data_IF_818748395833
#
_entry.id   IF_818748395833
#
_cell.length_a   1.000
_cell.length_b   1.000
_cell.length_c   1.000
_cell.angle_alpha   90.00
_cell.angle_beta   90.00
_cell.angle_gamma   90.00
#
_symmetry.space_group_name_H-M   'P 1'
#
loop_
_entity.id
_entity.type
_entity.pdbx_description
1 polymer ?
#
# COMPACT_ATOMS: atom_id res chain seq x y z
N UNK A 1 -5.63 13.62 -4.08
CA UNK A 1 -6.68 12.62 -3.11
C UNK A 1 -6.31 12.15 -1.97
N UNK A 2 -7.47 11.87 -1.47
CA UNK A 2 -7.21 11.85 -0.01
C UNK A 2 -6.46 10.85 0.72
N UNK A 3 -6.47 10.51 1.74
CA UNK A 3 -5.64 9.14 2.61
C UNK A 3 -7.00 8.11 2.65
N UNK A 4 -6.37 7.21 2.39
CA UNK A 4 -6.94 5.67 2.58
C UNK A 4 -7.05 4.90 3.53
N UNK A 5 -7.94 4.80 4.69
CA UNK A 5 -7.67 3.98 5.65
C UNK A 5 -7.64 2.58 4.85
N UNK A 6 -6.38 2.00 5.43
CA UNK A 6 -6.19 0.59 5.45
C UNK A 6 -6.07 -0.34 6.43
N UNK A 7 -7.31 -0.78 7.19
CA UNK A 7 -7.18 -2.00 8.36
C UNK A 7 -6.50 -3.15 8.41
N UNK A 8 -7.38 -3.85 7.33
CA UNK A 8 -7.04 -5.29 6.78
C UNK A 8 -6.36 -4.98 5.73
N UNK A 9 -5.62 -6.79 5.56
CA UNK A 9 -5.34 -6.59 3.80
C UNK A 9 -6.23 -6.46 2.86
N UNK A 10 -6.76 -7.24 3.51
CA UNK A 10 -8.30 -7.17 2.15
C UNK A 10 -9.22 -5.96 1.80
N UNK A 11 -8.34 -5.00 2.26
CA UNK A 11 -8.98 -3.74 1.41
C UNK A 11 -7.71 -3.46 0.63
N UNK A 12 -6.74 -3.48 0.52
CA UNK A 12 -5.76 -3.38 -0.39
C UNK A 12 -5.12 -3.69 -1.81
N UNK A 13 -6.10 -4.90 -2.28
CA UNK A 13 -6.13 -4.65 -3.69
C UNK A 13 -7.14 -3.38 -4.08
N UNK A 14 -7.85 -2.86 -3.53
CA UNK A 14 -9.14 -1.99 -3.47
C UNK A 14 -8.43 -0.64 -3.89
N UNK A 15 -7.47 -0.50 -2.83
CA UNK A 15 -6.58 0.91 -2.69
C UNK A 15 -5.27 0.60 -3.90
N UNK A 16 -4.98 -0.36 -4.23
CA UNK A 16 -4.08 -0.17 -5.28
C UNK A 16 -4.44 0.06 -6.64
N UNK A 17 -5.88 -0.28 -7.14
CA UNK A 17 -6.26 -0.05 -8.00
C UNK A 17 -6.57 1.11 -8.13
N UNK A 18 -7.38 2.05 -7.00
CA UNK A 18 -7.53 3.52 -6.98
C UNK A 18 -6.68 4.19 -7.43
N UNK A 19 -5.15 4.11 -6.34
CA UNK A 19 -4.15 4.68 -7.07
C UNK A 19 -3.73 4.67 -8.56
N UNK A 20 -3.37 3.74 -9.00
CA UNK A 20 -3.32 3.32 -10.14
C UNK A 20 -4.12 4.20 -11.36
N UNK A 21 -5.70 4.22 -11.25
CA UNK A 21 -6.44 4.67 -11.99
C UNK A 21 -6.28 6.44 -11.66
N UNK A 22 -5.85 6.55 -10.27
CA UNK A 22 -5.83 7.96 -10.14
C UNK A 22 -4.81 8.47 -10.86
N UNK A 23 -4.07 7.70 -11.12
CA UNK A 23 -2.78 8.16 -12.23
C UNK A 23 -2.87 8.17 -13.38
N UNK A 24 -3.67 7.45 -13.78
CA UNK A 24 -4.30 7.59 -15.44
C UNK A 24 -3.70 6.21 -16.11
N UNK A 25 -3.33 5.21 -15.09
CA UNK A 25 -2.33 4.13 -15.90
C UNK A 25 -2.80 2.70 -16.14
N UNK A 26 -2.79 2.37 -16.57
CA UNK A 26 -3.43 0.92 -16.83
C UNK A 26 -2.28 -0.02 -16.00
N UNK A 27 -2.49 -1.24 -15.83
CA UNK A 27 -1.62 -2.76 -15.41
C UNK A 27 -0.45 -2.65 -16.06
N UNK A 28 -0.55 -2.28 -17.61
CA UNK A 28 0.96 -2.61 -18.51
C UNK A 28 1.61 -0.95 -18.47
N UNK A 29 1.25 0.08 -18.19
CA UNK A 29 1.81 1.21 -18.37
C UNK A 29 2.31 0.92 -16.82
N UNK A 30 1.68 0.69 -15.14
CA UNK A 30 2.30 0.25 -14.34
C UNK A 30 3.85 -0.43 -14.35
N UNK A 31 3.49 -1.53 -14.85
CA UNK A 31 4.69 -2.50 -15.09
C UNK A 31 5.48 -1.84 -15.82
N UNK A 32 5.51 -1.28 -16.93
CA UNK A 32 6.79 -0.82 -17.82
C UNK A 32 7.58 -0.05 -16.59
N UNK A 33 6.95 0.88 -15.99
CA UNK A 33 7.32 2.13 -14.96
C UNK A 33 8.31 1.59 -13.82
N UNK A 34 7.85 0.23 -13.64
CA UNK A 34 8.25 -0.52 -12.60
C UNK A 34 9.19 -1.54 -12.87
N UNK A 35 9.31 -1.98 -14.35
CA UNK A 35 10.37 -2.70 -14.73
C UNK A 35 9.88 -4.67 -14.86
N UNK A 36 8.26 -4.54 -14.27
CA UNK A 36 7.38 -5.70 -14.06
C UNK A 36 6.89 -5.90 -15.16
N UNK A 37 6.34 -6.94 -15.87
CA UNK A 37 5.27 -7.06 -16.89
C UNK A 37 3.95 -6.87 -16.42
N UNK A 38 2.89 -7.37 -17.13
CA UNK A 38 1.58 -6.94 -16.66
C UNK A 38 1.09 -8.04 -16.20
N UNK A 39 1.17 -9.18 -16.14
CA UNK A 39 0.60 -10.11 -15.65
C UNK A 39 1.12 -10.51 -14.58
N UNK A 40 2.57 -9.75 -14.08
CA UNK A 40 3.11 -9.65 -12.31
C UNK A 40 1.99 -8.63 -11.53
N UNK A 41 2.10 -7.38 -12.46
CA UNK A 41 1.18 -6.14 -12.15
C UNK A 41 -0.22 -6.62 -11.40
N UNK A 42 -0.98 -7.33 -12.24
CA UNK A 42 -2.26 -8.05 -12.26
C UNK A 42 -2.43 -8.55 -11.09
N UNK A 43 -0.85 -9.48 -10.75
CA UNK A 43 -1.17 -10.66 -9.59
C UNK A 43 -1.42 -9.81 -8.08
N UNK A 44 -0.38 -9.03 -8.22
CA UNK A 44 0.17 -7.82 -7.42
C UNK A 44 -1.26 -7.23 -7.14
N UNK A 45 -2.01 -6.89 -7.83
CA UNK A 45 -3.15 -6.13 -7.07
C UNK A 45 -4.10 -6.84 -7.12
N UNK A 46 -4.27 -8.04 -7.17
CA UNK A 46 -5.01 -9.09 -6.50
C UNK A 46 -4.80 -9.42 -5.15
N UNK A 47 -3.62 -9.74 -5.11
CA UNK A 47 -2.87 -10.49 -3.92
C UNK A 47 -1.78 -9.99 -3.08
N UNK A 48 -2.03 -8.43 -3.08
CA UNK A 48 -0.76 -7.90 -2.72
C UNK A 48 0.18 -8.41 -1.22
N UNK A 49 -0.65 -9.14 -0.29
CA UNK A 49 -0.20 -9.78 0.76
C UNK A 49 0.79 -10.53 0.47
N UNK A 50 0.96 -11.39 -0.53
CA UNK A 50 1.72 -12.20 -1.23
C UNK A 50 3.11 -11.74 -1.86
N UNK A 51 3.37 -10.38 -1.98
CA UNK A 51 4.41 -9.61 -2.07
C UNK A 51 5.39 -8.61 -0.97
N UNK A 52 6.01 -9.29 -1.32
CA UNK A 52 7.50 -8.08 -0.13
C UNK A 52 7.00 -7.39 0.44
N UNK A 53 7.29 -6.41 1.82
CA UNK A 53 6.61 -5.33 1.66
C UNK A 53 7.62 -4.10 1.04
N UNK A 54 9.08 -4.42 0.88
CA UNK A 54 9.57 -3.62 0.24
C UNK A 54 9.07 -3.50 -1.30
N UNK A 55 8.69 -4.84 -2.28
CA UNK A 55 8.29 -4.56 -3.14
C UNK A 55 6.99 -3.31 -3.44
N UNK A 56 6.29 -3.55 -2.36
CA UNK A 56 4.52 -3.03 -2.47
C UNK A 56 5.06 -1.29 -1.76
N UNK A 57 6.02 -1.24 -1.45
CA UNK A 57 6.65 0.21 -0.77
C UNK A 57 7.76 0.73 -2.30
N UNK A 58 7.99 0.06 -3.32
CA UNK A 58 8.46 0.17 -4.45
C UNK A 58 7.44 0.68 -5.12
N UNK A 59 5.98 0.02 -5.52
CA UNK A 59 4.91 -0.25 -6.34
C UNK A 59 4.92 1.05 -5.90
N UNK A 60 3.97 1.29 -4.82
CA UNK A 60 3.56 2.81 -4.29
C UNK A 60 4.33 4.06 -4.42
N UNK A 61 5.84 3.93 -4.30
CA UNK A 61 6.45 4.91 -4.60
C UNK A 61 6.26 5.02 -6.14
N UNK A 62 6.10 4.56 -7.04
CA UNK A 62 5.72 4.98 -8.46
C UNK A 62 4.40 5.25 -8.60
N UNK A 63 3.46 5.01 -8.14
CA UNK A 63 2.58 5.50 -7.96
C UNK A 63 2.00 6.74 -6.85
N UNK A 64 3.25 7.18 -6.77
CA UNK A 64 3.40 8.56 -6.11
C UNK A 64 2.49 8.70 -4.68
N UNK A 65 2.61 7.27 -4.04
CA UNK A 65 1.97 7.35 -2.31
C UNK A 65 2.65 6.74 -1.23
N UNK A 66 2.21 7.94 -0.63
CA UNK A 66 3.16 7.74 0.69
C UNK A 66 2.58 6.15 1.71
N UNK A 67 3.42 5.88 2.75
CA UNK A 67 2.47 5.11 3.66
C UNK A 67 2.61 6.08 4.74
N UNK A 68 1.71 6.51 5.62
CA UNK A 68 1.88 6.95 7.24
C UNK A 68 1.45 5.66 7.94
N UNK A 69 1.84 6.26 8.88
CA UNK A 69 1.94 5.49 10.43
C UNK A 69 1.11 6.55 11.43
N UNK A 70 -0.11 6.38 11.76
CA UNK A 70 -0.89 7.07 12.63
C UNK A 70 -1.26 6.23 14.16
N UNK A 71 -0.53 6.93 14.65
CA UNK A 71 -1.09 6.31 16.29
C UNK A 71 -2.24 6.51 16.04
N UNK A 72 -3.14 5.39 16.39
CA UNK A 72 -4.32 5.52 17.15
C UNK A 72 -4.62 5.92 17.87
N UNK A 73 -4.12 6.58 19.03
CA UNK A 73 -4.69 6.54 20.08
C UNK A 73 -4.09 7.44 20.23
N UNK A 74 -4.78 8.35 20.74
CA UNK A 74 -4.65 9.31 21.52
C UNK A 74 -5.02 9.38 22.47
N UNK A 75 -5.36 8.50 22.69
CA UNK A 75 -5.85 8.36 23.87
C UNK A 75 -5.17 7.58 25.11
N UNK A 76 -4.86 7.74 25.94
CA UNK A 76 -4.14 7.31 26.18
C UNK A 76 -4.39 6.12 27.06
N UNK A 77 -4.73 5.93 26.72
CA UNK A 77 -5.05 4.52 27.20
C UNK A 77 -4.36 4.16 27.10
N UNK A 78 -3.36 3.76 27.49
CA UNK A 78 -2.74 3.36 28.00
C UNK A 78 -2.18 3.01 27.75
N UNK A 79 -1.55 2.56 28.29
CA UNK A 79 -0.67 2.35 27.85
C UNK A 79 -0.40 1.69 27.75
N UNK A 80 -0.42 0.82 27.28
CA UNK A 80 0.11 0.71 27.17
C UNK A 80 0.97 0.39 26.57
N UNK A 81 1.18 1.09 26.46
CA UNK A 81 1.67 0.66 25.75
C UNK A 81 2.63 1.12 25.76
N UNK A 82 2.55 1.05 26.03
CA UNK A 82 3.29 2.20 25.61
C UNK A 82 4.58 1.91 25.53
N UNK A 83 4.75 0.74 25.48
CA UNK A 83 5.95 0.51 25.48
C UNK A 83 5.83 -0.14 24.07
N UNK A 84 6.01 0.43 23.71
CA UNK A 84 6.39 0.32 22.26
C UNK A 84 7.63 -0.48 21.69
N UNK A 85 7.20 -1.46 21.06
CA UNK A 85 8.18 -2.25 20.54
C UNK A 85 9.50 -1.54 20.55
N UNK A 86 10.15 -2.63 19.83
CA UNK A 86 11.18 -1.88 20.38
C UNK A 86 11.61 -2.13 19.10
N UNK A 87 11.41 -2.68 17.99
CA UNK A 87 12.29 -2.80 16.91
C UNK A 87 12.64 -1.73 16.43
#
# INVERSE_FOLDING_TARGET
>A
MKPLWLQTPAQLPNHLRSFRKARGLTQAALGALTGLDQTRIAKIERDPKRVSFGQLLQLLAVLQVRVLLDPASDKPRSAPRARAPEW
#
